data_IF_969725421381
#
_entry.id   IF_969725421381
#
_cell.length_a   1.000
_cell.length_b   1.000
_cell.length_c   1.000
_cell.angle_alpha   90.00
_cell.angle_beta   90.00
_cell.angle_gamma   90.00
#
_symmetry.space_group_name_H-M   'P 1'
#
loop_
_entity.id
_entity.type
_entity.pdbx_description
1 polymer ?
#
# COMPACT_ATOMS: atom_id res chain seq x y z
N UNK A 1 7.80 -14.05 5.20
CA UNK A 1 7.61 -12.75 5.53
C UNK A 1 7.10 -12.14 3.74
N UNK A 2 6.07 -11.38 3.17
CA UNK A 2 6.14 -10.97 2.42
C UNK A 2 6.16 -9.46 2.37
N UNK A 3 7.30 -8.81 1.35
CA UNK A 3 6.96 -7.53 1.46
C UNK A 3 6.58 -6.75 0.20
N UNK A 4 5.96 -5.78 0.00
CA UNK A 4 5.02 -4.89 -1.24
C UNK A 4 6.38 -3.57 -0.92
N UNK A 5 6.67 -3.58 -2.80
CA UNK A 5 6.88 -1.92 -2.44
C UNK A 5 5.86 -1.28 -3.32
N UNK A 6 5.61 0.27 -2.62
CA UNK A 6 4.85 0.86 -2.85
C UNK A 6 4.82 2.28 -3.55
N UNK A 7 4.73 2.81 -4.30
CA UNK A 7 5.19 4.15 -5.14
C UNK A 7 4.77 5.26 -4.55
N UNK A 8 5.10 5.97 -3.96
CA UNK A 8 4.83 7.53 -3.12
C UNK A 8 5.54 8.96 -3.73
N UNK A 9 4.71 9.53 -3.94
CA UNK A 9 6.08 11.00 -4.99
C UNK A 9 6.75 11.46 -3.93
N UNK A 10 6.87 11.00 -2.14
CA UNK A 10 7.65 11.50 -1.90
C UNK A 10 9.55 10.62 -1.84
N UNK A 11 8.85 9.56 -2.30
CA UNK A 11 10.06 8.25 -2.50
C UNK A 11 9.48 6.62 -2.39
N UNK A 12 9.89 5.59 -2.48
CA UNK A 12 9.17 4.39 -2.52
C UNK A 12 8.97 4.07 -1.27
N UNK A 13 8.09 3.14 -1.00
CA UNK A 13 8.13 2.39 0.57
C UNK A 13 8.17 0.95 0.44
N UNK A 14 9.00 0.58 1.04
CA UNK A 14 9.10 -1.23 1.11
C UNK A 14 8.51 -1.64 2.56
N UNK A 15 7.24 -2.49 2.14
CA UNK A 15 6.36 -2.67 3.56
C UNK A 15 5.94 -4.25 3.64
N UNK A 16 5.95 -4.82 4.73
CA UNK A 16 5.58 -6.00 4.64
C UNK A 16 4.02 -5.71 4.62
N UNK A 17 3.73 -6.87 4.05
CA UNK A 17 1.99 -7.16 3.62
C UNK A 17 1.40 -6.99 4.50
N UNK A 18 1.18 -7.91 5.88
CA UNK A 18 0.86 -8.21 7.21
C UNK A 18 0.62 -6.84 8.17
N UNK A 19 1.45 -5.97 7.74
CA UNK A 19 1.71 -4.96 8.51
C UNK A 19 0.45 -3.70 8.05
N UNK A 20 0.19 -3.92 6.41
CA UNK A 20 -1.31 -3.21 6.42
C UNK A 20 -2.45 -3.21 7.17
N UNK A 21 -3.06 -2.68 7.11
CA UNK A 21 -4.80 -2.50 7.79
C UNK A 21 -5.37 -2.11 7.03
N UNK A 22 -5.60 -1.39 5.75
CA UNK A 22 -6.45 -0.87 5.58
C UNK A 22 -6.15 -0.24 4.06
N UNK A 23 -7.57 -0.20 2.79
CA UNK A 23 -6.64 0.91 1.75
C UNK A 23 -7.86 1.96 1.91
N UNK A 24 -7.70 2.88 1.85
CA UNK A 24 -8.83 4.02 1.23
C UNK A 24 -8.56 5.35 0.30
N UNK A 25 -9.25 5.41 -0.46
CA UNK A 25 -9.59 6.56 -1.69
C UNK A 25 -8.62 7.81 -0.92
N UNK A 26 -8.00 8.28 -1.79
CA UNK A 26 -7.67 9.74 -1.50
C UNK A 26 -7.64 11.09 -2.49
N UNK A 27 -7.53 12.26 -2.12
CA UNK A 27 -7.40 12.95 -3.34
C UNK A 27 -5.72 12.85 -4.41
N UNK A 28 -6.06 13.46 -5.28
CA UNK A 28 -5.30 13.63 -6.37
C UNK A 28 -4.59 12.44 -6.62
N UNK A 29 -5.68 11.19 -6.97
CA UNK A 29 -4.69 9.69 -7.72
C UNK A 29 -4.14 8.75 -6.67
N UNK A 30 -4.15 9.63 -5.35
CA UNK A 30 -3.34 8.56 -4.24
C UNK A 30 -4.51 7.37 -3.48
N UNK A 31 -4.31 6.47 -2.85
CA UNK A 31 -4.69 5.92 -1.99
C UNK A 31 -3.66 6.11 -0.46
N UNK A 32 -4.55 6.16 0.31
CA UNK A 32 -4.07 6.07 2.10
C UNK A 32 -4.04 4.41 2.28
N UNK A 33 -2.65 3.99 2.39
CA UNK A 33 -1.83 2.47 2.84
C UNK A 33 -1.90 2.67 4.70
N UNK A 34 -3.11 2.54 5.44
CA UNK A 34 -3.09 2.80 6.82
C UNK A 34 -1.87 1.29 6.95
N UNK A 35 -1.42 1.76 8.33
CA UNK A 35 -0.38 0.81 9.06
C UNK A 35 -0.74 0.03 10.07
N UNK A 36 -0.60 -0.95 10.61
CA UNK A 36 -1.04 -1.34 11.92
C UNK A 36 -0.09 -0.79 13.14
N UNK A 37 -0.91 -0.27 13.90
CA UNK A 37 -0.03 0.99 14.69
C UNK A 37 0.93 1.52 14.13
N UNK A 38 0.56 2.56 13.10
CA UNK A 38 1.16 3.87 12.74
C UNK A 38 0.54 4.52 11.75
N UNK A 39 0.96 5.61 11.21
CA UNK A 39 0.56 6.54 10.08
C UNK A 39 -0.31 5.91 9.06
N UNK A 40 -0.93 6.64 7.88
CA UNK A 40 -1.16 5.95 6.76
C UNK A 40 0.35 6.57 5.50
N UNK A 41 0.20 5.91 5.31
CA UNK A 41 1.22 5.96 4.22
C UNK A 41 0.68 6.76 2.66
N UNK A 42 1.01 7.45 1.87
CA UNK A 42 0.57 8.05 0.39
C UNK A 42 0.74 7.33 -0.44
N UNK A 43 0.31 6.52 -1.29
CA UNK A 43 0.66 6.12 -2.47
C UNK A 43 0.09 6.16 -3.27
N UNK A 44 0.65 6.42 -4.51
CA UNK A 44 0.23 6.46 -5.92
C UNK A 44 -0.72 5.70 -6.55
N UNK A 45 -1.88 6.29 -7.04
CA UNK A 45 -2.41 4.94 -8.21
C UNK A 45 -4.43 5.18 -7.17
N UNK A 46 -5.29 4.75 -8.10
CA UNK A 46 -5.92 4.48 -7.36
C UNK A 46 -6.27 3.42 -6.20
N UNK A 47 -7.56 2.96 -5.79
CA UNK A 47 -7.37 1.72 -4.55
C UNK A 47 -7.25 0.40 -5.16
N UNK A 48 -8.26 0.28 -6.94
CA UNK A 48 -7.83 -0.85 -7.03
C UNK A 48 -6.52 -1.30 -7.58
N UNK A 49 -5.97 -0.28 -8.06
CA UNK A 49 -4.25 -0.64 -8.59
C UNK A 49 -3.48 -1.08 -7.51
N UNK A 50 -3.93 -0.11 -6.34
CA UNK A 50 -2.68 -0.35 -5.30
C UNK A 50 -3.37 -1.74 -4.40
N UNK A 51 -4.40 -1.92 -4.27
CA UNK A 51 -4.93 -3.32 -4.18
C UNK A 51 -4.59 -4.44 -4.79
N UNK A 52 -4.35 -4.53 -6.00
CA UNK A 52 -3.49 -5.22 -7.06
C UNK A 52 -2.12 -5.46 -7.00
N UNK A 53 -1.69 -4.39 -6.56
CA UNK A 53 0.23 -4.38 -6.24
C UNK A 53 0.55 -5.00 -4.73
N UNK A 54 -0.59 -5.06 -3.88
CA UNK A 54 -0.72 -5.39 -2.36
C UNK A 54 -0.19 -6.95 -2.73
N UNK A 55 -1.90 -7.60 -3.61
CA UNK A 55 -2.41 -8.60 -3.90
C UNK A 55 -0.97 -9.52 -4.62
N UNK A 56 -0.47 -8.89 -5.32
CA UNK A 56 0.17 -9.46 -6.43
C UNK A 56 1.71 -9.57 -5.51
N UNK A 57 1.66 -8.82 -4.54
CA UNK A 57 2.49 -8.88 -3.27
C UNK A 57 2.30 -9.40 -2.45
N UNK A 58 1.15 -10.68 -2.63
CA UNK A 58 0.55 -11.52 -1.59
C UNK A 58 1.14 -12.89 -2.73
N UNK A 59 2.09 -13.87 -2.41
CA UNK A 59 2.33 -15.07 -3.25
C UNK A 59 1.83 -16.49 -2.80
N UNK A 60 0.68 -16.70 -3.00
CA UNK A 60 -0.33 -17.75 -2.49
C UNK A 60 0.86 -19.04 -1.93
N UNK A 61 1.06 -19.24 -0.82
CA UNK A 61 1.60 -20.59 -0.11
C UNK A 61 0.31 -20.85 0.18
#
# INVERSE_FOLDING_TARGET
>A
MKFVELHSRGGNYLVVAANIAYLRTDENGQTKVGMVGGDSLLVVGSLAEVAAQVLAGVSQD
#
